data_IF_973407917864
#
_entry.id   IF_973407917864
#
_cell.length_a   1.000
_cell.length_b   1.000
_cell.length_c   1.000
_cell.angle_alpha   90.00
_cell.angle_beta   90.00
_cell.angle_gamma   90.00
#
_symmetry.space_group_name_H-M   'P 1'
#
loop_
_entity.id
_entity.type
_entity.pdbx_description
1 polymer ?
#
# COMPACT_ATOMS: atom_id res chain seq x y z
N UNK A 1 -4.51 -4.19 12.28
CA UNK A 1 -3.86 -4.73 12.17
C UNK A 1 -2.58 -4.20 11.99
N UNK A 2 -1.17 -5.15 13.19
CA UNK A 2 -0.50 -4.35 13.72
C UNK A 2 1.05 -4.58 12.89
N UNK A 3 1.38 -3.88 12.10
CA UNK A 3 3.02 -3.69 11.19
C UNK A 3 3.98 -4.68 11.95
N UNK A 4 3.85 -5.14 13.49
CA UNK A 4 4.93 -5.75 13.97
C UNK A 4 4.59 -7.54 13.23
N UNK A 5 3.23 -7.90 13.18
CA UNK A 5 2.75 -9.16 12.25
C UNK A 5 3.16 -9.58 10.76
N UNK A 6 3.22 -8.36 10.36
CA UNK A 6 4.02 -8.49 8.99
C UNK A 6 5.40 -8.63 8.65
N UNK A 7 6.30 -7.72 9.89
CA UNK A 7 7.63 -8.01 9.40
C UNK A 7 7.91 -9.18 9.91
N UNK A 8 7.21 -9.84 10.93
CA UNK A 8 7.41 -11.40 11.57
C UNK A 8 7.37 -12.69 10.41
N UNK A 9 6.17 -12.10 9.18
CA UNK A 9 6.04 -13.01 8.50
C UNK A 9 6.82 -12.84 7.47
N UNK A 10 7.67 -11.45 7.12
CA UNK A 10 8.34 -11.26 6.19
C UNK A 10 9.66 -12.07 6.49
N UNK A 11 10.13 -11.64 7.40
CA UNK A 11 11.15 -12.60 8.55
C UNK A 11 10.88 -14.33 7.76
N UNK A 12 10.19 -14.59 7.90
CA UNK A 12 9.96 -15.91 7.34
C UNK A 12 9.74 -16.80 6.67
N UNK A 13 9.43 -15.79 5.18
CA UNK A 13 9.29 -15.98 3.90
C UNK A 13 10.40 -15.19 2.81
N UNK A 14 11.58 -14.26 3.22
CA UNK A 14 12.06 -13.30 2.34
C UNK A 14 12.50 -13.61 1.16
N UNK A 15 12.66 -14.66 0.50
CA UNK A 15 12.84 -15.05 -0.76
C UNK A 15 11.69 -14.83 -1.34
N UNK A 16 10.18 -14.63 -0.55
CA UNK A 16 8.75 -14.42 -1.63
C UNK A 16 8.49 -13.20 -1.40
N UNK A 17 9.00 -12.19 -0.34
CA UNK A 17 8.47 -11.07 -0.33
C UNK A 17 9.07 -10.18 -1.07
N UNK A 18 10.65 -10.05 -1.49
CA UNK A 18 11.43 -9.24 -2.78
C UNK A 18 11.18 -8.10 -2.14
N UNK A 19 11.18 -7.26 -1.00
CA UNK A 19 11.41 -6.01 -0.32
C UNK A 19 11.47 -6.36 1.33
N UNK A 20 13.25 -5.58 1.83
CA UNK A 20 12.68 -5.79 3.28
C UNK A 20 12.21 -4.76 3.79
N UNK A 21 11.75 -3.34 3.28
CA UNK A 21 10.87 -2.63 3.85
C UNK A 21 9.57 -1.95 2.79
N UNK A 22 8.57 -1.64 3.93
CA UNK A 22 7.04 -0.92 3.38
C UNK A 22 8.08 -0.21 2.33
N UNK A 23 6.88 0.41 1.56
CA UNK A 23 7.23 1.80 0.51
C UNK A 23 7.38 3.29 1.88
N UNK A 24 8.16 3.82 1.20
CA UNK A 24 8.42 4.84 2.22
C UNK A 24 6.93 5.77 1.81
N UNK A 25 6.55 6.60 3.18
CA UNK A 25 5.40 7.63 2.46
C UNK A 25 5.69 8.43 1.53
N UNK A 26 6.82 8.98 1.32
CA UNK A 26 6.69 9.79 -0.33
C UNK A 26 6.81 8.99 -1.53
N UNK A 27 6.88 7.65 -1.17
CA UNK A 27 6.80 6.50 -2.77
C UNK A 27 5.08 6.60 -2.70
N UNK A 28 4.55 5.61 -1.74
CA UNK A 28 3.26 5.72 -1.28
C UNK A 28 2.49 6.93 -1.79
N UNK A 29 2.99 8.49 -1.66
CA UNK A 29 2.55 9.58 -2.36
C UNK A 29 2.26 9.66 -3.79
N UNK A 30 3.60 9.61 -3.73
CA UNK A 30 4.02 9.77 -5.56
C UNK A 30 2.79 8.60 -6.32
N UNK A 31 2.86 7.12 -5.83
CA UNK A 31 2.10 6.66 -6.51
C UNK A 31 0.76 6.75 -6.73
N UNK A 32 0.16 7.32 -5.67
CA UNK A 32 -1.35 7.67 -5.06
C UNK A 32 -1.44 8.99 -5.89
N UNK A 33 -0.45 9.44 -6.61
CA UNK A 33 -0.89 10.76 -7.35
C UNK A 33 -1.76 10.22 -8.81
N UNK A 34 -1.17 9.23 -9.62
CA UNK A 34 -1.19 8.31 -10.54
C UNK A 34 -2.89 8.24 -10.85
N UNK A 35 -3.80 7.84 -9.72
CA UNK A 35 -4.85 7.95 -9.72
C UNK A 35 -5.47 8.92 -9.42
N UNK A 36 -5.20 9.97 -9.44
CA UNK A 36 -6.13 11.74 -9.69
C UNK A 36 -7.05 11.19 -10.60
N UNK A 37 -8.50 11.89 -10.24
CA UNK A 37 -9.39 11.43 -10.86
C UNK A 37 -10.32 9.96 -11.23
N UNK A 38 -9.69 8.85 -10.59
CA UNK A 38 -10.46 7.78 -10.82
C UNK A 38 -11.70 7.56 -9.42
N UNK A 39 -12.42 6.84 -9.92
CA UNK A 39 -13.59 6.86 -9.36
C UNK A 39 -13.43 5.04 -8.52
N UNK A 40 -12.33 4.41 -8.92
CA UNK A 40 -12.40 2.83 -9.21
C UNK A 40 -10.95 2.48 -8.98
N UNK A 41 -10.35 1.89 -7.82
CA UNK A 41 -8.70 1.51 -8.25
C UNK A 41 -8.96 -0.28 -7.51
N UNK A 42 -8.03 -0.91 -7.78
CA UNK A 42 -7.81 -1.88 -7.63
C UNK A 42 -6.39 -2.16 -7.26
N UNK A 43 -6.15 -2.19 -5.96
CA UNK A 43 -4.80 -2.38 -5.39
C UNK A 43 -4.51 -4.09 -5.10
N UNK A 44 -3.40 -4.49 -6.15
CA UNK A 44 -3.12 -5.63 -6.03
C UNK A 44 -1.85 -5.93 -4.86
N UNK A 45 -2.23 -6.77 -4.03
CA UNK A 45 -1.47 -7.10 -2.90
C UNK A 45 -0.90 -5.81 -1.75
N UNK A 46 -1.95 -5.40 -1.14
CA UNK A 46 -1.96 -4.13 -0.49
C UNK A 46 -1.19 -4.12 0.37
N UNK A 47 0.03 -5.46 0.84
CA UNK A 47 0.74 -5.57 1.90
C UNK A 47 0.47 -4.99 3.28
N UNK A 48 0.98 -3.64 4.17
CA UNK A 48 0.92 -3.07 5.04
C UNK A 48 0.04 -1.66 5.01
N UNK A 49 -0.16 -2.04 3.90
CA UNK A 49 -1.36 -0.54 3.83
C UNK A 49 -0.73 0.74 3.88
N UNK A 50 0.24 1.18 3.44
CA UNK A 50 1.01 2.30 3.03
C UNK A 50 0.78 3.01 1.84
N UNK A 51 0.39 2.48 0.63
CA UNK A 51 -0.19 2.67 -0.27
C UNK A 51 -1.53 2.90 -0.26
N UNK A 52 -2.41 1.83 0.23
CA UNK A 52 -3.92 1.97 0.39
C UNK A 52 -4.43 3.44 1.10
N UNK A 53 -3.54 3.03 2.10
CA UNK A 53 -3.64 4.98 2.96
C UNK A 53 -3.57 6.32 2.28
N UNK A 54 -3.09 6.49 1.06
CA UNK A 54 -2.91 7.53 0.30
C UNK A 54 -3.77 7.32 -0.95
N UNK A 55 -4.25 6.62 -1.35
CA UNK A 55 -5.13 5.76 -2.11
C UNK A 55 -6.65 6.97 -1.84
N UNK A 56 -6.89 5.85 -0.49
CA UNK A 56 -8.03 6.49 -0.27
C UNK A 56 -8.16 8.08 0.63
N UNK A 57 -7.48 8.82 0.39
CA UNK A 57 -7.06 9.75 0.87
C UNK A 57 -7.73 10.29 -0.53
N UNK A 58 -7.72 10.11 -1.81
CA UNK A 58 -7.73 11.04 -3.43
C UNK A 58 -8.82 10.39 -3.73
N UNK A 59 -9.67 9.20 -3.26
CA UNK A 59 -10.62 8.78 -4.17
C UNK A 59 -12.03 9.38 -3.23
N UNK A 60 -12.67 9.73 -4.54
CA UNK A 60 -13.73 10.61 -4.27
C UNK A 60 -14.70 9.68 -3.31
N UNK A 61 -15.60 10.71 -2.61
CA UNK A 61 -16.70 10.13 -1.23
C UNK A 61 -17.25 9.08 -1.70
N UNK A 62 -17.74 8.49 -2.98
CA UNK A 62 -18.26 7.22 -3.73
C UNK A 62 -17.63 6.60 -4.22
N UNK A 63 -16.11 6.52 -4.04
CA UNK A 63 -14.83 6.23 -4.88
C UNK A 63 -14.80 4.39 -4.20
N UNK A 64 -14.73 3.46 -4.91
CA UNK A 64 -14.04 2.21 -4.80
C UNK A 64 -13.04 1.53 -4.75
#
# INVERSE_FOLDING_TARGET
MTTARFVREFFKYPRQLGTFTESSKALAQKMAQEIDGSSTVVEFGAGTGSVTRQILQRLPADGR
#
